data_IF_272867573646
#
_entry.id   IF_272867573646
#
_cell.length_a   1.000
_cell.length_b   1.000
_cell.length_c   1.000
_cell.angle_alpha   90.00
_cell.angle_beta   90.00
_cell.angle_gamma   90.00
#
_symmetry.space_group_name_H-M   'P 1'
#
loop_
_entity.id
_entity.type
_entity.pdbx_description
1 polymer ?
#
# COMPACT_ATOMS: atom_id res chain seq x y z
N UNK A 1 -22.46 -10.35 4.05
CA UNK A 1 -22.99 -9.40 2.89
C UNK A 1 -21.84 -9.91 1.85
N UNK A 2 -21.55 -9.48 0.38
CA UNK A 2 -20.88 -9.69 -0.38
C UNK A 2 -21.34 -8.25 -1.56
N UNK A 3 -20.75 -7.30 -1.21
CA UNK A 3 -21.55 -5.79 -2.25
C UNK A 3 -19.98 -5.78 -2.53
N UNK A 4 -19.98 -6.41 -3.71
CA UNK A 4 -18.54 -6.43 -4.47
C UNK A 4 -19.09 -5.87 -6.09
N UNK A 5 -18.42 -5.04 -6.57
CA UNK A 5 -18.22 -4.14 -7.78
C UNK A 5 -18.45 -5.08 -9.18
N UNK A 6 -18.47 -4.49 -10.65
CA UNK A 6 -18.21 -5.61 -11.47
C UNK A 6 -17.18 -6.43 -11.43
N UNK A 7 -15.89 -5.58 -10.88
CA UNK A 7 -14.58 -6.45 -10.72
C UNK A 7 -14.45 -7.20 -10.17
N UNK A 8 -15.30 -7.56 -9.30
CA UNK A 8 -15.33 -8.24 -7.90
C UNK A 8 -14.54 -8.05 -6.68
N UNK A 9 -14.67 -6.87 -6.75
CA UNK A 9 -14.11 -5.78 -5.18
C UNK A 9 -14.38 -5.58 -4.56
N UNK A 10 -14.42 -5.34 -2.83
CA UNK A 10 -14.95 -5.37 -1.66
C UNK A 10 -14.70 -3.61 -1.88
N UNK A 11 -16.06 -3.05 -1.81
CA UNK A 11 -16.01 -1.74 -1.68
C UNK A 11 -16.88 -0.72 -0.54
N UNK A 12 -17.34 -2.05 0.37
CA UNK A 12 -17.95 -1.25 1.17
C UNK A 12 -17.81 -1.52 2.84
N UNK A 13 -16.45 -2.35 2.85
CA UNK A 13 -15.87 -2.54 4.56
C UNK A 13 -14.44 -2.82 3.83
N UNK A 14 -13.50 -1.69 3.35
CA UNK A 14 -12.83 -1.87 3.23
C UNK A 14 -11.63 -0.15 3.67
N UNK A 15 -10.63 -0.29 3.65
CA UNK A 15 -9.42 0.80 4.28
C UNK A 15 -10.13 1.74 3.37
N UNK A 16 -9.79 3.13 3.64
CA UNK A 16 -9.24 4.25 2.95
C UNK A 16 -7.56 4.02 2.52
N UNK A 17 -7.27 4.83 1.19
CA UNK A 17 -5.74 4.31 0.85
C UNK A 17 -5.66 5.84 -0.05
N UNK A 18 -4.25 5.80 0.22
CA UNK A 18 -3.55 6.78 -0.68
C UNK A 18 -2.20 6.12 -1.13
N UNK A 19 -2.06 6.22 -2.88
CA UNK A 19 -0.47 5.84 -3.36
C UNK A 19 -0.37 7.09 -4.02
N UNK A 20 1.46 7.20 -3.48
CA UNK A 20 2.00 7.91 -4.19
C UNK A 20 3.15 7.44 -4.99
N UNK A 21 3.37 8.05 -5.85
CA UNK A 21 4.24 7.24 -7.22
C UNK A 21 5.36 8.40 -7.50
N UNK A 22 6.46 7.98 -7.41
CA UNK A 22 7.68 9.01 -7.26
C UNK A 22 8.18 8.25 -8.53
N UNK A 23 8.72 9.19 -9.57
CA UNK A 23 9.55 8.38 -10.92
C UNK A 23 10.97 8.40 -10.24
N UNK A 24 11.54 7.14 -11.10
CA UNK A 24 12.83 7.26 -10.67
C UNK A 24 13.74 7.68 -11.71
N UNK A 25 12.75 6.47 -12.93
CA UNK A 25 13.85 6.32 -14.47
C UNK A 25 12.87 6.25 -15.77
N UNK A 26 11.17 6.54 -15.07
CA UNK A 26 10.64 5.52 -15.96
C UNK A 26 9.72 7.10 -17.34
N UNK A 27 10.60 6.41 -18.65
CA UNK A 27 10.11 7.29 -19.91
C UNK A 27 8.94 7.62 -20.18
N UNK A 28 8.25 8.66 -19.98
CA UNK A 28 6.84 9.17 -20.02
C UNK A 28 6.15 9.53 -18.96
N UNK A 29 6.99 9.27 -17.86
CA UNK A 29 6.20 9.37 -16.06
C UNK A 29 6.33 11.16 -16.35
N UNK A 30 7.00 12.24 -16.52
CA UNK A 30 6.96 13.49 -16.34
C UNK A 30 5.22 13.80 -17.24
N UNK A 31 4.61 13.27 -17.93
CA UNK A 31 3.64 13.42 -18.79
C UNK A 31 2.15 13.02 -18.66
N UNK A 32 2.71 11.53 -18.34
CA UNK A 32 1.74 10.84 -17.88
C UNK A 32 1.03 10.45 -16.22
N UNK A 33 2.27 10.72 -15.66
CA UNK A 33 2.34 10.40 -14.11
C UNK A 33 2.43 9.06 -13.94
N UNK A 34 1.52 8.69 -12.84
CA UNK A 34 1.20 7.51 -12.49
C UNK A 34 0.33 6.61 -13.36
N UNK A 35 -0.59 7.05 -14.45
CA UNK A 35 -1.25 6.47 -15.36
C UNK A 35 0.08 5.74 -16.92
N UNK A 36 1.37 6.30 -16.46
CA UNK A 36 2.16 5.53 -17.95
C UNK A 36 2.23 4.52 -17.57
N UNK A 37 1.95 3.90 -16.36
CA UNK A 37 2.33 2.55 -15.67
C UNK A 37 0.67 1.65 -15.47
N UNK A 38 -0.03 2.32 -16.50
CA UNK A 38 -1.71 1.67 -16.08
C UNK A 38 -1.98 0.43 -17.48
N UNK A 39 -2.27 0.02 -17.19
CA UNK A 39 -2.37 -1.23 -18.49
C UNK A 39 -3.66 -1.90 -18.14
N UNK A 40 -4.36 -1.54 -19.25
CA UNK A 40 -6.22 -2.02 -19.50
C UNK A 40 -5.98 -3.35 -20.53
N UNK A 41 -7.33 -3.93 -20.41
CA UNK A 41 -7.38 -5.11 -21.42
C UNK A 41 -6.22 -5.56 -21.84
N UNK A 42 -5.48 -6.52 -20.97
CA UNK A 42 -4.55 -7.46 -21.28
C UNK A 42 -5.33 -8.49 -21.33
N UNK A 43 -4.46 -9.32 -22.66
CA UNK A 43 -5.45 -10.51 -23.23
C UNK A 43 -5.16 -11.73 -22.33
N UNK A 44 -6.21 -12.16 -22.05
CA UNK A 44 -6.17 -13.40 -21.06
C UNK A 44 -6.11 -13.17 -19.26
N UNK A 45 -6.65 -11.71 -18.93
CA UNK A 45 -6.25 -11.04 -17.87
C UNK A 45 -7.63 -10.95 -17.65
N UNK A 46 -8.02 -10.91 -16.57
CA UNK A 46 -9.51 -10.41 -15.59
C UNK A 46 -9.80 -9.19 -14.80
N UNK A 47 -8.74 -8.64 -14.43
CA UNK A 47 -8.24 -7.60 -13.54
C UNK A 47 -8.52 -6.53 -14.35
N UNK A 48 -9.34 -5.37 -13.27
CA UNK A 48 -9.80 -3.89 -13.70
C UNK A 48 -8.49 -3.58 -14.35
N UNK A 49 -7.30 -3.91 -14.52
CA UNK A 49 -6.29 -3.51 -15.09
C UNK A 49 -5.00 -3.57 -14.19
N UNK A 50 -3.82 -3.46 -14.96
CA UNK A 50 -2.38 -3.72 -14.35
C UNK A 50 -1.70 -2.70 -14.55
N UNK A 51 -0.58 -2.45 -13.71
CA UNK A 51 0.35 -1.81 -13.13
C UNK A 51 2.07 -2.45 -13.65
N UNK A 52 2.56 -1.45 -14.33
CA UNK A 52 3.79 -1.83 -14.94
C UNK A 52 4.76 -0.91 -15.76
N UNK A 53 5.70 -0.57 -15.46
CA UNK A 53 6.26 0.53 -16.67
C UNK A 53 7.00 -0.82 -17.67
N UNK A 54 6.77 0.58 -19.03
CA UNK A 54 7.00 -0.11 -20.58
C UNK A 54 8.67 -0.60 -20.80
N UNK A 55 9.15 -0.50 -20.62
CA UNK A 55 10.64 -0.92 -20.55
C UNK A 55 11.71 -1.52 -19.44
N UNK A 56 12.45 -2.84 -19.69
CA UNK A 56 13.21 -2.79 -19.04
C UNK A 56 13.87 -2.36 -18.15
N UNK A 57 14.08 -2.45 -17.12
CA UNK A 57 15.13 -1.18 -15.95
C UNK A 57 14.65 0.11 -15.87
N UNK A 58 13.06 0.44 -16.11
CA UNK A 58 12.10 1.56 -15.45
C UNK A 58 11.82 1.30 -14.25
N UNK A 59 11.89 2.08 -13.12
CA UNK A 59 11.43 1.71 -12.07
C UNK A 59 10.26 3.34 -11.32
N UNK A 60 9.43 2.89 -10.73
CA UNK A 60 8.81 3.74 -9.92
C UNK A 60 8.35 3.55 -8.78
N UNK A 61 8.64 4.12 -7.76
CA UNK A 61 8.59 4.20 -6.06
C UNK A 61 7.17 4.56 -5.90
N UNK A 62 6.67 3.85 -5.37
CA UNK A 62 5.20 3.60 -4.43
C UNK A 62 5.37 3.55 -3.05
N UNK A 63 4.64 4.65 -2.49
CA UNK A 63 4.30 4.76 -1.28
C UNK A 63 2.81 4.68 -1.00
N UNK A 64 2.34 3.65 -0.51
CA UNK A 64 0.88 3.13 -0.15
C UNK A 64 0.58 2.92 1.15
N UNK A 65 0.49 3.97 1.45
CA UNK A 65 -0.56 4.20 2.56
C UNK A 65 -1.75 3.35 2.49
N UNK A 66 -2.09 2.87 3.58
CA UNK A 66 -3.04 1.70 4.26
C UNK A 66 -3.50 2.07 5.31
N UNK A 67 -4.84 2.74 5.56
CA UNK A 67 -5.04 3.45 7.32
C UNK A 67 -5.31 2.16 7.99
N UNK A 68 -5.84 1.01 7.78
CA UNK A 68 -5.99 -0.12 9.14
C UNK A 68 -4.64 -0.92 9.12
N UNK A 69 -3.93 -1.17 7.63
CA UNK A 69 -2.40 -1.93 7.60
C UNK A 69 -1.42 -1.53 8.21
N UNK A 70 -1.18 -0.27 7.45
CA UNK A 70 0.48 0.66 8.32
C UNK A 70 0.21 1.94 9.36
N UNK A 71 -0.81 2.75 9.01
CA UNK A 71 -1.05 4.05 9.93
C UNK A 71 -0.91 3.39 11.20
N UNK A 72 -1.91 2.39 11.87
CA UNK A 72 -1.72 2.06 13.09
C UNK A 72 -0.22 1.54 13.60
N UNK A 73 0.72 1.48 12.73
CA UNK A 73 2.29 1.18 13.35
C UNK A 73 3.19 2.65 13.43
N UNK A 74 2.57 3.81 12.21
CA UNK A 74 3.22 4.28 11.76
C UNK A 74 4.04 4.64 10.81
N UNK A 75 3.69 3.66 9.79
CA UNK A 75 4.55 3.14 8.47
C UNK A 75 3.57 3.36 7.17
N UNK A 76 4.10 3.53 6.29
CA UNK A 76 4.07 3.40 4.89
C UNK A 76 4.22 2.24 4.56
N UNK A 77 3.33 1.49 3.62
CA UNK A 77 4.09 0.25 2.45
C UNK A 77 4.95 0.85 1.87
N UNK A 78 6.17 0.67 2.08
CA UNK A 78 6.97 1.04 0.56
C UNK A 78 7.14 0.11 -0.12
N UNK A 79 7.32 0.34 -1.40
CA UNK A 79 6.23 -0.41 -2.55
C UNK A 79 7.61 -0.11 -3.68
N UNK A 80 7.44 -0.59 -5.03
CA UNK A 80 8.03 0.16 -6.59
C UNK A 80 7.06 -0.97 -7.17
N UNK A 81 7.30 -0.48 -8.53
CA UNK A 81 7.22 -1.49 -9.55
C UNK A 81 8.25 -1.12 -10.61
N UNK A 82 7.96 -2.02 -11.24
CA UNK A 82 9.02 -2.23 -12.89
C UNK A 82 7.99 -2.71 -13.99
N UNK A 83 9.00 -3.05 -14.75
CA UNK A 83 8.38 -3.96 -15.84
C UNK A 83 8.26 -5.03 -16.45
N UNK A 84 7.69 -5.91 -15.21
CA UNK A 84 6.98 -7.28 -15.09
C UNK A 84 5.63 -7.40 -15.59
N UNK A 85 5.55 -7.62 -16.80
CA UNK A 85 4.14 -7.73 -17.38
C UNK A 85 3.44 -8.63 -17.30
N UNK A 86 3.76 -9.79 -16.52
CA UNK A 86 2.96 -11.25 -16.66
C UNK A 86 2.51 -11.94 -15.24
N UNK A 87 1.71 -12.58 -15.01
CA UNK A 87 1.23 -13.16 -13.76
C UNK A 87 2.30 -14.39 -13.77
N UNK A 88 2.72 -15.29 -14.38
CA UNK A 88 3.46 -16.25 -14.36
C UNK A 88 4.76 -15.68 -13.21
N UNK A 89 5.37 -14.28 -13.87
CA UNK A 89 6.83 -13.61 -12.98
C UNK A 89 6.41 -13.18 -11.47
N UNK A 90 5.29 -12.08 -11.92
CA UNK A 90 4.42 -12.01 -10.67
C UNK A 90 3.27 -11.66 -10.64
N UNK A 91 2.58 -11.96 -10.06
CA UNK A 91 0.50 -12.16 -9.71
C UNK A 91 0.70 -10.71 -9.89
N UNK A 92 1.44 -9.98 -9.37
CA UNK A 92 1.11 -8.54 -9.14
C UNK A 92 1.54 -7.30 -10.35
N UNK A 93 2.08 -7.88 -11.27
CA UNK A 93 2.28 -7.45 -12.71
C UNK A 93 3.74 -6.64 -12.18
N UNK A 94 3.98 -5.82 -12.28
CA UNK A 94 5.28 -5.02 -11.83
C UNK A 94 4.81 -4.11 -10.27
N UNK A 95 3.99 -4.68 -10.12
CA UNK A 95 3.76 -3.85 -7.92
C UNK A 95 4.61 -4.94 -7.43
N UNK A 96 5.53 -4.19 -6.38
CA UNK A 96 6.34 -5.21 -5.45
C UNK A 96 6.51 -3.98 -4.19
N UNK A 97 6.65 -5.24 -3.06
CA UNK A 97 7.29 -4.54 -2.09
C UNK A 97 8.58 -4.17 -2.01
N UNK A 98 9.06 -2.90 -1.07
CA UNK A 98 10.50 -2.89 -1.40
C UNK A 98 11.17 -4.21 -0.47
N UNK A 99 12.57 -4.79 -0.10
CA UNK A 99 13.47 -5.40 -0.17
C UNK A 99 12.35 -6.32 2.02
N UNK A 100 11.93 -6.61 1.85
CA UNK A 100 11.37 -7.49 2.71
C UNK A 100 12.39 -7.99 3.65
N UNK A 101 12.50 -7.71 4.81
CA UNK A 101 13.15 -8.06 6.17
C UNK A 101 12.64 -8.22 7.43
N UNK A 102 11.43 -7.75 7.66
CA UNK A 102 10.55 -8.38 8.27
C UNK A 102 9.20 -7.60 8.51
N UNK A 103 8.27 -8.42 9.26
CA UNK A 103 6.61 -7.48 9.71
C UNK A 103 5.75 -7.66 8.30
N UNK A 104 5.01 -6.66 8.53
CA UNK A 104 3.62 -6.48 7.53
C UNK A 104 2.47 -7.25 7.94
N UNK A 105 1.59 -7.20 6.94
CA UNK A 105 0.58 -7.77 7.64
C UNK A 105 -0.33 -9.30 6.56
N UNK A 106 -0.93 -10.05 7.16
CA UNK A 106 -1.63 -11.35 6.84
C UNK A 106 -3.27 -11.17 7.46
N UNK A 107 -3.73 -11.84 6.69
CA UNK A 107 -4.96 -12.41 7.04
C UNK A 107 -4.99 -13.17 8.28
N UNK A 108 -6.18 -12.95 9.25
CA UNK A 108 -5.98 -13.41 10.44
C UNK A 108 -6.98 -14.86 10.62
N UNK A 109 -6.28 -15.78 9.89
CA UNK A 109 -7.14 -17.20 10.18
C UNK A 109 -5.97 -18.19 10.95
N UNK A 110 -6.65 -19.17 11.65
CA UNK A 110 -6.10 -20.64 11.88
C UNK A 110 -5.77 -21.02 10.85
N UNK A 111 -4.96 -22.60 10.80
CA UNK A 111 -4.26 -23.38 9.95
C UNK A 111 -5.43 -23.71 9.66
N UNK A 112 -6.84 -24.19 9.79
CA UNK A 112 -7.15 -24.89 9.02
C UNK A 112 -8.48 -23.86 8.44
N UNK A 113 -8.53 -22.92 8.71
CA UNK A 113 -8.97 -21.45 8.17
C UNK A 113 -10.63 -21.99 8.76
N UNK A 114 -11.09 -22.36 9.16
CA UNK A 114 -12.57 -22.67 10.47
C UNK A 114 -12.61 -21.53 11.09
N UNK A 115 -11.54 -20.34 11.45
CA UNK A 115 -11.97 -18.87 12.24
C UNK A 115 -10.50 -18.28 12.63
N UNK A 116 -10.49 -17.43 13.07
CA UNK A 116 -9.62 -16.54 13.32
C UNK A 116 -8.41 -16.95 14.56
N UNK A 117 -7.25 -17.39 13.72
CA UNK A 117 -5.93 -17.52 14.65
C UNK A 117 -5.57 -16.63 16.01
N UNK A 118 -5.85 -15.31 16.07
CA UNK A 118 -5.40 -14.34 16.91
C UNK A 118 -7.01 -13.53 17.38
N UNK A 119 -6.74 -12.94 18.55
CA UNK A 119 -7.11 -11.87 19.22
C UNK A 119 -6.49 -10.78 19.79
N UNK A 120 -7.36 -9.66 20.11
CA UNK A 120 -6.52 -8.39 20.44
C UNK A 120 -7.21 -8.49 22.85
N UNK A 121 -6.16 -8.66 23.14
CA UNK A 121 -6.36 -8.92 24.50
C UNK A 121 -5.19 -8.64 25.32
N UNK A 122 -5.83 -7.00 26.52
CA UNK A 122 -7.35 -7.00 26.66
C UNK A 122 -7.51 -6.64 25.69
N UNK A 123 -9.03 -6.44 25.35
CA UNK A 123 -9.64 -5.67 23.70
C UNK A 123 -10.20 -4.21 23.76
N UNK A 124 -9.10 -4.11 22.50
CA UNK A 124 -8.94 -2.81 22.33
C UNK A 124 -9.99 -2.19 21.29
N UNK A 125 -10.50 -0.51 21.61
CA UNK A 125 -11.55 -0.26 20.43
C UNK A 125 -10.76 0.73 19.68
N UNK A 126 -9.47 1.02 19.81
CA UNK A 126 -9.09 1.01 18.67
C UNK A 126 -8.08 0.30 17.81
N UNK A 127 -7.73 -0.84 18.11
CA UNK A 127 -7.50 -1.86 17.12
C UNK A 127 -8.54 -3.24 16.83
N UNK A 128 -9.82 -2.41 16.91
CA UNK A 128 -10.74 -3.41 16.34
C UNK A 128 -11.26 -4.37 15.11
N UNK A 129 -10.25 -3.86 13.80
CA UNK A 129 -10.52 -4.45 13.08
C UNK A 129 -9.05 -5.36 12.76
N UNK A 130 -7.94 -5.30 13.38
CA UNK A 130 -7.17 -5.62 13.21
C UNK A 130 -5.98 -6.37 14.80
N UNK A 131 -5.42 -7.16 14.69
CA UNK A 131 -4.51 -7.80 15.78
C UNK A 131 -3.09 -6.85 15.74
N UNK A 132 -3.25 -5.96 16.94
CA UNK A 132 -2.08 -5.08 17.32
C UNK A 132 -0.50 -6.49 17.63
N UNK A 133 0.89 -6.23 17.41
CA UNK A 133 1.87 -6.87 17.98
C UNK A 133 1.52 -6.94 19.71
N UNK A 134 1.24 -6.10 20.08
CA UNK A 134 1.64 -5.74 21.75
C UNK A 134 0.28 -6.21 21.98
N UNK A 135 -1.11 -6.48 21.40
CA UNK A 135 -2.12 -7.24 21.82
C UNK A 135 -2.54 -8.74 21.52
N UNK A 136 -1.49 -9.35 20.93
CA UNK A 136 -1.21 -10.40 19.95
C UNK A 136 -1.68 -11.16 20.95
N UNK A 137 -2.62 -12.08 21.20
CA UNK A 137 -2.50 -13.29 21.79
C UNK A 137 -3.59 -14.53 21.11
N UNK A 138 -3.51 -16.05 21.34
CA UNK A 138 -4.32 -16.71 20.95
C UNK A 138 -5.84 -16.53 20.85
N UNK A 139 -6.39 -16.72 19.46
CA UNK A 139 -7.84 -16.72 19.81
C UNK A 139 -8.34 -18.08 20.52
N UNK A 140 -9.57 -17.04 21.34
CA UNK A 140 -10.52 -17.53 22.28
C UNK A 140 -11.76 -17.20 22.19
N UNK A 141 -12.76 -18.17 22.27
CA UNK A 141 -14.01 -17.51 21.59
C UNK A 141 -14.84 -16.71 22.64
N UNK A 142 -14.49 -15.74 22.84
CA UNK A 142 -15.67 -14.27 24.15
C UNK A 142 -16.34 -13.31 23.52
N UNK A 143 -16.63 -13.60 22.37
CA UNK A 143 -17.16 -12.38 21.07
C UNK A 143 -18.67 -13.31 21.31
N UNK A 144 -19.82 -11.90 21.33
CA UNK A 144 -21.54 -12.36 21.13
C UNK A 144 -21.60 -12.10 19.93
N UNK A 145 -22.60 -12.18 19.28
CA UNK A 145 -23.55 -11.69 18.14
C UNK A 145 -23.46 -10.01 17.89
N UNK A 146 -22.89 -9.80 16.96
CA UNK A 146 -22.66 -8.19 16.63
C UNK A 146 -21.32 -7.95 16.77
N UNK A 147 -20.55 -8.39 18.01
CA UNK A 147 -18.95 -8.76 18.25
C UNK A 147 -18.45 -8.38 16.77
N UNK A 148 -16.85 -7.33 16.57
CA UNK A 148 -16.27 -7.40 15.26
C UNK A 148 -15.04 -8.94 15.40
N UNK A 149 -14.48 -9.35 15.20
CA UNK A 149 -13.65 -9.91 15.26
C UNK A 149 -12.78 -9.86 14.45
N UNK A 150 -11.12 -9.30 14.59
CA UNK A 150 -10.20 -8.73 13.65
C UNK A 150 -9.81 -10.02 12.44
N UNK A 151 -9.67 -8.83 11.37
CA UNK A 151 -9.81 -9.79 9.96
C UNK A 151 -8.34 -10.36 9.59
N UNK A 152 -7.32 -9.48 10.13
CA UNK A 152 -5.75 -9.31 9.87
C UNK A 152 -4.92 -9.05 11.37
N UNK A 153 -3.53 -9.76 10.95
CA UNK A 153 -2.79 -9.77 11.85
C UNK A 153 -1.85 -8.23 11.05
N UNK A 154 -1.20 -7.25 11.93
CA UNK A 154 -0.28 -6.47 11.55
C UNK A 154 0.99 -6.60 12.21
N UNK A 155 2.03 -6.34 11.35
CA UNK A 155 3.38 -6.14 12.53
C UNK A 155 4.15 -4.70 11.44
N UNK A 156 5.18 -4.26 12.18
CA UNK A 156 5.59 -3.29 11.62
C UNK A 156 6.82 -3.94 10.28
N UNK A 157 6.75 -2.94 9.62
CA UNK A 157 7.74 -2.97 8.56
C UNK A 157 9.59 -2.85 8.92
N UNK A 158 10.36 -3.70 8.67
CA UNK A 158 12.10 -3.65 9.22
C UNK A 158 12.45 -3.56 7.92
N UNK A 159 13.68 -2.73 7.96
CA UNK A 159 14.52 -2.46 6.90
C UNK A 159 13.87 -1.43 5.80
N UNK A 160 14.43 -1.84 4.61
CA UNK A 160 14.13 -0.87 3.44
C UNK A 160 13.15 -0.47 3.39
N UNK A 161 12.24 -1.86 3.46
CA UNK A 161 10.50 -1.25 3.73
C UNK A 161 10.14 -0.39 4.24
N UNK A 162 10.58 -0.35 5.67
CA UNK A 162 10.33 0.45 6.68
C UNK A 162 10.60 2.25 6.75
N UNK A 163 11.64 2.36 5.07
CA UNK A 163 11.94 3.97 5.75
C UNK A 163 10.87 5.05 5.22
N UNK A 164 9.74 4.94 5.03
CA UNK A 164 8.94 5.70 5.44
C UNK A 164 7.72 5.37 6.69
N UNK A 165 7.63 6.25 7.35
CA UNK A 165 6.72 6.89 8.52
C UNK A 165 6.20 7.64 8.35
N UNK A 166 5.00 7.91 8.99
CA UNK A 166 3.44 8.13 8.57
C UNK A 166 2.87 8.63 9.88
N UNK A 167 1.98 9.92 9.95
CA UNK A 167 0.77 10.25 10.81
C UNK A 167 0.16 10.34 10.14
N UNK A 168 -1.66 9.98 10.51
CA UNK A 168 -3.04 9.99 9.80
C UNK A 168 -3.92 10.89 10.83
N UNK A 169 -4.58 11.91 10.64
CA UNK A 169 -5.71 12.09 11.38
C UNK A 169 -7.05 12.35 10.41
N UNK A 170 -8.21 11.88 10.94
CA UNK A 170 -9.45 11.57 10.15
C UNK A 170 -9.76 13.09 11.33
N UNK A 171 -10.19 13.87 10.56
CA UNK A 171 -11.33 14.91 11.01
C UNK A 171 -12.18 16.19 10.51
N UNK A 172 -13.05 15.54 11.17
CA UNK A 172 -14.44 16.31 10.23
C UNK A 172 -14.57 16.39 8.92
N UNK A 173 -14.92 14.78 8.14
CA UNK A 173 -14.74 14.64 7.04
C UNK A 173 -13.40 14.33 6.33
N UNK A 174 -12.40 14.53 6.68
CA UNK A 174 -10.93 15.24 5.96
C UNK A 174 -9.76 13.98 6.37
N UNK A 175 -9.12 13.49 5.73
CA UNK A 175 -7.90 12.86 5.86
C UNK A 175 -6.61 13.89 5.98
N UNK A 176 -6.25 14.41 6.85
CA UNK A 176 -4.74 14.83 7.24
C UNK A 176 -3.41 13.78 7.56
N UNK A 177 -2.82 13.99 6.65
CA UNK A 177 -1.67 12.90 6.08
C UNK A 177 -0.13 13.57 6.50
N UNK A 178 0.55 13.26 7.58
CA UNK A 178 2.12 13.59 7.30
C UNK A 178 2.91 12.52 7.33
N UNK A 179 3.41 12.38 6.02
CA UNK A 179 4.62 11.61 6.22
C UNK A 179 5.89 12.24 5.93
N UNK A 180 6.71 11.20 6.66
CA UNK A 180 8.68 12.07 6.63
C UNK A 180 9.34 10.27 6.08
N UNK A 181 10.09 10.58 5.73
CA UNK A 181 11.26 9.51 5.03
C UNK A 181 12.61 10.60 5.07
N UNK A 182 14.27 9.94 5.19
CA UNK A 182 15.31 10.76 4.64
C UNK A 182 15.25 10.90 3.23
N UNK A 183 15.94 11.91 2.86
CA UNK A 183 15.92 12.31 1.37
C UNK A 183 16.79 11.55 0.39
N UNK A 184 17.49 10.85 1.35
CA UNK A 184 18.47 9.36 0.42
C UNK A 184 18.40 8.10 1.49
N UNK A 185 18.05 6.97 0.59
CA UNK A 185 17.86 6.28 1.95
C UNK A 185 18.45 4.83 0.96
N UNK A 186 18.97 3.90 2.05
CA UNK A 186 20.20 3.09 1.69
C UNK A 186 19.75 1.05 1.74
N UNK A 187 20.19 0.71 0.93
CA UNK A 187 20.15 -0.81 0.96
C UNK A 187 20.80 -1.07 -0.26
N UNK A 188 20.32 -2.44 -0.48
CA UNK A 188 21.00 -3.63 -1.70
C UNK A 188 20.31 -2.86 -2.78
N UNK A 189 18.93 -2.26 -2.82
CA UNK A 189 18.26 -2.11 -3.77
C UNK A 189 17.79 -0.77 -4.16
N UNK A 190 17.88 -0.05 -3.08
CA UNK A 190 17.55 1.48 -2.92
C UNK A 190 17.28 2.48 -3.81
N UNK A 191 18.02 1.89 -4.91
CA UNK A 191 18.54 2.49 -6.41
C UNK A 191 17.82 1.97 -7.43
N UNK A 192 17.14 1.20 -7.41
CA UNK A 192 15.40 0.67 -8.23
C UNK A 192 14.15 0.75 -6.95
N UNK A 193 14.16 0.86 -5.86
CA UNK A 193 13.37 0.87 -5.63
C UNK A 193 12.65 1.97 -4.49
N UNK A 194 13.27 3.08 -4.48
CA UNK A 194 13.45 4.24 -4.11
C UNK A 194 13.52 5.44 -4.82
N UNK A 195 13.02 7.12 -5.08
CA UNK A 195 13.12 7.62 -5.74
C UNK A 195 14.22 8.34 -4.64
N UNK A 196 16.09 9.04 -4.83
CA UNK A 196 16.85 9.61 -4.38
C UNK A 196 16.65 10.96 -4.21
N UNK A 197 16.39 11.67 -3.42
CA UNK A 197 16.52 13.14 -3.15
C UNK A 197 17.52 13.64 -3.33
N UNK A 198 18.42 12.97 -3.90
CA UNK A 198 20.32 13.37 -3.53
C UNK A 198 20.12 14.83 -3.89
N UNK A 199 19.38 15.25 -5.06
CA UNK A 199 20.10 16.82 -5.58
C UNK A 199 18.40 17.46 -5.88
N UNK A 200 18.49 18.50 -4.57
CA UNK A 200 17.52 19.31 -3.95
C UNK A 200 17.16 20.39 -4.66
N UNK A 201 18.14 20.64 -6.14
CA UNK A 201 18.01 22.03 -7.04
C UNK A 201 17.09 21.37 -8.28
N UNK A 202 16.99 19.44 -8.20
CA UNK A 202 15.51 19.66 -8.75
C UNK A 202 14.78 19.21 -9.03
N UNK A 203 13.68 19.41 -9.80
CA UNK A 203 11.96 19.02 -9.68
C UNK A 203 11.99 17.70 -9.76
N UNK A 204 11.49 16.82 -8.73
CA UNK A 204 10.92 15.70 -9.05
C UNK A 204 9.48 14.98 -9.06
N UNK A 205 9.03 14.36 -10.00
CA UNK A 205 7.55 14.13 -10.70
C UNK A 205 6.87 12.72 -9.80
N UNK A 206 5.80 13.48 -9.62
CA UNK A 206 4.96 12.20 -8.95
C UNK A 206 3.51 12.11 -9.31
N UNK A 207 2.90 11.39 -9.44
CA UNK A 207 1.61 11.35 -8.94
C UNK A 207 0.78 10.62 -7.88
N UNK A 208 -0.47 11.00 -8.17
CA UNK A 208 -1.12 10.93 -6.76
C UNK A 208 -2.24 9.62 -6.76
N UNK A 209 -2.75 8.64 -5.99
CA UNK A 209 -4.22 8.07 -6.32
C UNK A 209 -4.98 7.91 -4.81
N UNK A 210 -6.08 7.82 -4.97
CA UNK A 210 -6.97 8.16 -3.05
C UNK A 210 -8.00 7.19 -3.59
N UNK A 211 -7.87 5.63 -2.66
CA UNK A 211 -9.05 5.04 -2.74
C UNK A 211 -10.06 5.71 -1.40
N UNK A 212 -11.31 5.78 -1.36
CA UNK A 212 -12.00 5.93 -0.50
C UNK A 212 -13.00 4.83 -0.31
N UNK A 213 -12.55 3.45 0.94
CA UNK A 213 -13.69 2.53 1.20
C UNK A 213 -13.25 1.81 0.08
N UNK A 214 -12.15 1.26 -0.50
CA UNK A 214 -11.99 1.12 -1.96
C UNK A 214 -11.16 -0.40 -2.13
N UNK A 215 -11.43 -1.27 -2.44
CA UNK A 215 -10.09 -2.79 -2.44
C UNK A 215 -9.16 -2.24 -3.58
N UNK A 216 -9.75 -1.37 -5.12
CA UNK A 216 -8.84 -1.22 -5.84
C UNK A 216 -9.47 0.19 -6.81
N UNK A 217 -10.41 0.49 -6.16
CA UNK A 217 -11.37 1.70 -7.33
C UNK A 217 -11.04 2.93 -6.75
N UNK A 218 -10.54 3.68 -7.24
CA UNK A 218 -9.93 4.50 -7.05
C UNK A 218 -9.60 6.13 -7.90
N UNK A 219 -9.59 7.36 -7.06
CA UNK A 219 -9.29 8.51 -7.84
C UNK A 219 -8.22 8.52 -8.28
N UNK A 220 -7.45 9.40 -9.43
CA UNK A 220 -6.28 9.36 -9.75
C UNK A 220 -6.01 11.06 -10.31
N UNK A 221 -5.07 11.70 -9.55
CA UNK A 221 -5.09 12.88 -10.29
C UNK A 221 -4.42 13.10 -11.72
N UNK A 222 -4.55 13.74 -12.66
CA UNK A 222 -5.12 13.62 -14.28
C UNK A 222 -3.72 14.01 -15.11
N UNK A 223 -3.01 15.02 -13.82
CA UNK A 223 -1.39 15.80 -14.04
C UNK A 223 -0.78 15.19 -13.62
N UNK A 224 0.57 15.26 -14.00
CA UNK A 224 1.86 15.18 -13.04
C UNK A 224 2.06 16.26 -11.89
N UNK A 225 2.49 15.73 -11.29
CA UNK A 225 2.77 16.91 -9.51
C UNK A 225 4.11 16.94 -9.59
N UNK A 226 5.25 17.51 -9.10
CA UNK A 226 6.15 18.22 -9.13
C UNK A 226 6.26 19.26 -7.38
N UNK A 227 7.44 18.15 -7.23
CA UNK A 227 7.92 18.55 -6.19
C UNK A 227 9.54 19.09 -6.52
N UNK A 228 9.60 20.68 -5.89
CA UNK A 228 10.82 21.51 -5.68
C UNK A 228 10.70 21.60 -4.16
N UNK A 229 12.68 21.20 -3.81
CA UNK A 229 13.13 21.38 -2.75
C UNK A 229 13.14 23.28 -2.62
N UNK A 230 13.16 23.65 -1.79
CA UNK A 230 13.22 25.54 -1.50
C UNK A 230 14.19 25.83 -0.15
#
# INVERSE_FOLDING_TARGET
MKKKDSTGHDNTYYEDKVGIFWDINTKGFKEEGCAISCHMDIEGDTSAGRKFTNNPGETIDMWHVKNVRTSPLGQVDDQFMDSTNNAKANKSFGRKGDMKTGGGYTNNYNKDKSGPAYMNFPPSKEAKYYVLPSLKTPFVDIYKPGDVVPGIVIDAFQGPRADIEMRGKWDNGIWTLEIRRKLVTTGEKANIQDVQFDDLSKEYSFGIAVFDNSQINHLFHDDTLTLKFK
#
